data_IF_753000265334
#
_entry.id   IF_753000265334
#
_cell.length_a   1.000
_cell.length_b   1.000
_cell.length_c   1.000
_cell.angle_alpha   90.00
_cell.angle_beta   90.00
_cell.angle_gamma   90.00
#
_symmetry.space_group_name_H-M   'P 1'
#
loop_
_entity.id
_entity.type
_entity.pdbx_description
1 polymer ?
#
# COMPACT_ATOMS: atom_id res chain seq x y z
N UNK A 1 -6.84 1.53 13.70
CA UNK A 1 -6.07 2.34 14.08
C UNK A 1 -5.76 3.07 12.63
N UNK A 2 -5.67 3.98 12.48
CA UNK A 2 -5.34 4.59 10.45
C UNK A 2 -4.37 5.57 11.02
N UNK A 3 -3.72 5.47 10.74
CA UNK A 3 -2.18 6.38 10.67
C UNK A 3 -1.91 7.08 9.41
N UNK A 4 -1.27 7.74 9.67
CA UNK A 4 -0.88 8.82 8.21
C UNK A 4 0.78 8.82 8.07
N UNK A 5 0.91 8.71 9.19
CA UNK A 5 2.89 8.95 9.55
C UNK A 5 3.57 6.92 9.70
N UNK A 6 4.55 6.96 8.66
CA UNK A 6 4.58 5.29 8.53
C UNK A 6 5.59 5.13 10.43
N UNK A 7 6.16 6.25 11.38
CA UNK A 7 6.90 5.42 12.36
C UNK A 7 5.22 5.36 13.31
N UNK A 8 4.45 6.03 13.14
CA UNK A 8 3.53 5.64 14.05
C UNK A 8 2.67 4.61 13.66
N UNK A 9 2.57 4.38 12.59
CA UNK A 9 1.99 2.65 12.20
C UNK A 9 3.06 1.69 12.63
N UNK A 10 4.39 1.79 12.40
CA UNK A 10 5.05 1.24 12.45
C UNK A 10 5.34 0.52 14.32
N UNK A 11 5.58 1.71 15.31
CA UNK A 11 4.72 1.75 16.65
C UNK A 11 3.70 0.53 17.15
N UNK A 12 2.56 0.84 16.39
CA UNK A 12 1.73 -0.30 16.71
C UNK A 12 2.29 -1.57 16.28
N UNK A 13 3.30 -2.01 15.66
CA UNK A 13 3.65 -3.60 15.20
C UNK A 13 4.79 -3.71 15.62
N UNK A 14 5.34 -3.46 16.85
CA UNK A 14 7.09 -3.45 17.42
C UNK A 14 7.55 -4.65 16.66
N UNK A 15 7.03 -6.20 16.67
CA UNK A 15 7.90 -7.32 15.97
C UNK A 15 7.87 -7.27 15.06
N UNK A 16 7.48 -6.55 14.11
CA UNK A 16 7.14 -6.27 12.61
C UNK A 16 5.72 -7.13 12.05
N UNK A 17 6.03 -7.94 10.77
CA UNK A 17 4.90 -8.99 10.65
C UNK A 17 4.86 -8.47 9.22
N UNK A 18 3.86 -9.64 8.32
CA UNK A 18 2.87 -9.69 7.17
C UNK A 18 2.53 -8.25 7.35
N UNK A 19 2.63 -7.56 5.80
CA UNK A 19 1.45 -6.55 5.75
C UNK A 19 1.00 -6.46 4.10
N UNK A 20 -0.01 -6.42 4.01
CA UNK A 20 -1.35 -5.86 2.79
C UNK A 20 -1.05 -4.55 2.16
N UNK A 21 -0.38 -4.54 1.09
CA UNK A 21 -0.47 -3.78 0.31
C UNK A 21 -2.00 -3.67 -0.65
N UNK A 22 -2.75 -2.29 -0.98
CA UNK A 22 -3.98 -1.66 -1.45
C UNK A 22 -3.83 -0.63 -2.55
N UNK A 23 -3.68 -1.01 -3.68
CA UNK A 23 -4.09 0.11 -4.48
C UNK A 23 -5.39 0.03 -4.82
N UNK A 24 -5.91 1.08 -4.64
CA UNK A 24 -7.60 1.24 -4.78
C UNK A 24 -7.88 2.22 -6.50
N UNK A 25 -8.00 0.68 -7.51
CA UNK A 25 -8.72 1.69 -8.34
C UNK A 25 -10.15 1.67 -8.73
N UNK A 26 -10.87 2.14 -9.62
CA UNK A 26 -12.24 2.33 -9.70
C UNK A 26 -12.86 0.67 -9.88
N UNK A 27 -12.17 0.04 -10.01
CA UNK A 27 -13.07 -1.40 -11.06
C UNK A 27 -12.11 -2.34 -9.83
N UNK A 28 -10.87 -2.12 -9.60
CA UNK A 28 -10.27 -3.20 -9.25
C UNK A 28 -9.44 -2.51 -7.95
N UNK A 29 -8.76 -3.62 -7.16
CA UNK A 29 -8.19 -3.33 -5.84
C UNK A 29 -6.71 -4.36 -6.50
N UNK A 30 -5.79 -3.61 -6.86
CA UNK A 30 -4.55 -4.05 -6.58
C UNK A 30 -4.50 -5.09 -4.76
N UNK A 31 -3.65 -5.88 -4.80
CA UNK A 31 -2.78 -6.20 -3.72
C UNK A 31 -1.54 -6.73 -3.80
N UNK A 32 -0.35 -6.55 -2.71
CA UNK A 32 0.73 -6.56 -2.65
C UNK A 32 1.10 -7.71 -0.92
N UNK A 33 2.06 -8.29 -1.02
CA UNK A 33 1.96 -8.74 0.65
C UNK A 33 3.92 -8.02 0.59
N UNK A 34 4.15 -7.83 1.74
CA UNK A 34 5.73 -8.16 2.38
C UNK A 34 5.97 -8.71 3.45
N UNK A 35 7.61 -9.43 3.01
CA UNK A 35 7.91 -10.23 4.29
C UNK A 35 7.74 -9.53 5.52
N UNK A 36 7.95 -10.62 6.68
CA UNK A 36 7.62 -10.05 8.23
C UNK A 36 8.81 -8.82 8.63
N UNK A 37 9.71 -9.00 7.86
CA UNK A 37 10.58 -7.78 8.20
C UNK A 37 11.08 -6.78 7.85
N UNK A 38 9.73 -6.52 6.72
CA UNK A 38 9.70 -5.42 6.25
C UNK A 38 10.78 -4.76 5.24
N UNK A 39 11.10 -5.84 4.46
CA UNK A 39 12.29 -5.33 3.55
C UNK A 39 11.94 -5.55 1.61
N UNK A 40 10.86 -6.57 1.76
CA UNK A 40 10.55 -6.61 -0.39
C UNK A 40 8.92 -6.50 -0.24
N UNK A 41 8.33 -5.85 -0.84
CA UNK A 41 6.55 -6.00 -1.59
C UNK A 41 6.89 -6.91 -2.51
N UNK A 42 6.02 -8.15 -3.08
CA UNK A 42 5.43 -8.59 -3.79
C UNK A 42 4.19 -8.44 -4.09
N UNK A 43 4.05 -8.10 -5.28
CA UNK A 43 2.32 -8.20 -5.77
C UNK A 43 1.75 -9.41 -5.38
N UNK A 44 0.62 -9.70 -5.33
CA UNK A 44 -0.67 -10.73 -4.97
C UNK A 44 -1.48 -10.64 -6.66
N UNK A 45 -2.53 -10.99 -6.09
CA UNK A 45 -3.75 -10.78 -7.19
C UNK A 45 -4.81 -9.79 -7.46
N UNK A 46 -4.84 -9.19 -8.37
CA UNK A 46 -5.78 -8.09 -8.14
C UNK A 46 -7.29 -8.59 -8.23
N UNK A 47 -7.77 -8.13 -7.24
CA UNK A 47 -9.33 -8.29 -7.12
C UNK A 47 -10.08 -7.58 -8.04
N UNK A 48 -11.55 -7.99 -8.41
CA UNK A 48 -12.87 -7.04 -8.83
C UNK A 48 -13.41 -6.10 -7.48
N UNK A 49 -13.32 -5.05 -7.67
CA UNK A 49 -13.93 -4.30 -6.93
C UNK A 49 -15.32 -3.91 -7.24
N UNK A 50 -15.90 -4.20 -6.06
CA UNK A 50 -17.49 -4.34 -5.66
C UNK A 50 -18.01 -3.45 -4.88
N UNK A 51 -18.86 -4.38 -4.35
CA UNK A 51 -19.92 -3.97 -2.89
C UNK A 51 -18.80 -3.89 -1.63
N UNK A 52 -18.79 -3.13 -0.83
CA UNK A 52 -17.20 -3.26 0.27
C UNK A 52 -18.07 -4.05 1.02
N UNK A 53 -18.88 -4.52 1.35
CA UNK A 53 -18.86 -6.13 2.07
C UNK A 53 -18.36 -7.35 1.32
N UNK A 54 -18.51 -7.49 0.12
CA UNK A 54 -17.89 -8.71 -0.59
C UNK A 54 -16.19 -8.82 -0.50
N UNK A 55 -15.60 -7.27 -0.78
CA UNK A 55 -14.56 -7.00 -0.96
C UNK A 55 -14.06 -7.13 0.57
N UNK A 56 -14.49 -6.56 1.40
CA UNK A 56 -14.19 -6.85 2.71
C UNK A 56 -13.87 -8.44 3.34
N UNK A 57 -14.75 -9.42 2.74
CA UNK A 57 -14.85 -10.68 3.21
C UNK A 57 -13.50 -11.37 2.36
N UNK A 58 -13.44 -10.93 1.30
CA UNK A 58 -12.22 -11.29 0.72
C UNK A 58 -11.04 -11.12 1.04
N UNK A 59 -10.52 -9.32 1.46
CA UNK A 59 -9.78 -8.89 2.10
C UNK A 59 -9.89 -9.64 3.47
N UNK A 60 -10.73 -10.31 4.65
CA UNK A 60 -10.66 -10.79 5.16
C UNK A 60 -9.66 -12.16 5.77
N UNK A 61 -10.51 -12.97 4.08
CA UNK A 61 -9.70 -14.38 4.26
C UNK A 61 -8.49 -14.44 3.63
N UNK A 62 -8.17 -13.24 2.82
CA UNK A 62 -6.54 -12.89 2.57
C UNK A 62 -5.52 -12.81 3.96
N UNK A 63 -6.34 -11.77 4.83
CA UNK A 63 -5.69 -11.13 5.89
C UNK A 63 -5.13 -12.66 7.09
N UNK A 64 -6.44 -13.35 7.23
CA UNK A 64 -5.97 -14.65 7.93
C UNK A 64 -5.17 -15.55 6.83
N UNK A 65 -5.31 -16.06 6.15
CA UNK A 65 -4.58 -17.04 5.44
C UNK A 65 -2.97 -16.14 5.29
N UNK A 66 -2.78 -15.47 5.10
CA UNK A 66 -1.34 -14.60 4.74
C UNK A 66 -0.94 -14.19 6.46
N UNK A 67 -1.67 -14.08 7.30
CA UNK A 67 -1.49 -13.74 9.11
C UNK A 67 -0.93 -12.37 9.07
N UNK A 68 -1.83 -11.61 8.35
CA UNK A 68 -1.38 -10.21 8.41
C UNK A 68 -1.61 -9.45 9.32
N UNK A 69 -0.92 -8.35 9.64
CA UNK A 69 -0.77 -7.52 10.72
C UNK A 69 -0.79 -6.69 10.59
N UNK A 70 -1.18 -5.64 9.40
CA UNK A 70 -1.60 -4.19 9.36
C UNK A 70 -2.05 -4.55 7.38
N UNK A 71 -2.40 -3.38 7.25
CA UNK A 71 -2.63 -2.71 6.07
C UNK A 71 -2.17 -1.49 5.50
N UNK A 72 -1.70 -1.34 4.67
CA UNK A 72 -1.19 -0.33 3.97
C UNK A 72 -2.05 0.04 2.44
N UNK A 73 -2.80 1.51 2.43
CA UNK A 73 -3.57 1.80 1.34
C UNK A 73 -2.99 3.08 0.92
N UNK A 74 -2.92 3.10 -0.37
CA UNK A 74 -2.26 4.19 -1.25
C UNK A 74 -3.22 5.11 -1.23
N UNK A 75 -2.26 6.65 -1.05
CA UNK A 75 -3.59 8.08 -0.78
C UNK A 75 -2.74 8.57 -1.79
N UNK A 76 -3.67 8.93 -3.02
CA UNK A 76 -3.06 9.56 -4.15
C UNK A 76 -3.43 11.16 -4.31
N UNK A 77 -2.11 11.76 -3.55
CA UNK A 77 -2.65 13.38 -3.33
C UNK A 77 -2.08 14.35 -4.62
N UNK A 78 -2.59 15.12 -4.98
CA UNK A 78 -2.49 15.92 -5.30
C UNK A 78 -0.76 16.21 -5.25
N UNK A 79 0.25 16.78 -6.60
CA UNK A 79 1.65 17.48 -6.21
C UNK A 79 1.34 18.62 -5.27
N UNK A 80 0.72 19.44 -5.01
CA UNK A 80 0.90 20.72 -4.14
C UNK A 80 0.04 20.39 -2.86
N UNK A 81 -0.27 18.99 -2.48
CA UNK A 81 -0.44 18.17 -1.13
C UNK A 81 -1.83 18.39 -0.88
N UNK A 82 -2.87 19.05 -1.94
CA UNK A 82 -3.93 18.73 -1.73
C UNK A 82 -4.84 17.38 -2.34
N UNK A 83 -5.90 17.08 -1.41
CA UNK A 83 -7.03 15.96 -1.82
C UNK A 83 -7.87 16.05 -2.86
N UNK A 84 -7.96 15.45 -4.07
CA UNK A 84 -9.05 14.81 -5.12
C UNK A 84 -10.08 13.96 -3.94
N UNK A 85 -10.73 13.89 -5.29
CA UNK A 85 -11.98 12.65 -4.82
C UNK A 85 -11.77 11.27 -4.29
N UNK A 86 -10.33 10.35 -5.11
CA UNK A 86 -9.29 9.36 -5.02
C UNK A 86 -9.19 9.66 -3.42
N UNK A 87 -8.63 10.26 -3.07
CA UNK A 87 -7.93 10.61 -2.02
C UNK A 87 -9.18 10.55 -1.07
N UNK A 88 -10.19 11.10 -1.05
CA UNK A 88 -11.26 11.16 0.07
C UNK A 88 -11.90 9.61 -0.23
N UNK A 89 -11.90 9.10 -1.51
CA UNK A 89 -12.24 7.49 -1.72
C UNK A 89 -11.39 6.41 -0.77
N UNK A 90 -10.93 6.97 -1.12
CA UNK A 90 -9.20 5.47 -0.06
C UNK A 90 -9.57 5.76 1.41
N UNK A 91 -9.53 7.01 1.93
CA UNK A 91 -9.85 7.48 3.42
C UNK A 91 -11.17 6.83 4.12
N UNK A 92 -11.85 6.98 3.46
CA UNK A 92 -13.56 6.44 3.43
C UNK A 92 -13.40 4.82 3.25
N UNK A 93 -12.60 4.00 2.53
CA UNK A 93 -12.34 2.87 2.66
C UNK A 93 -11.85 2.11 3.64
N UNK A 94 -10.53 3.10 3.84
CA UNK A 94 -9.88 2.81 5.38
C UNK A 94 -10.76 2.62 6.74
N UNK A 95 -11.25 3.71 6.60
CA UNK A 95 -12.72 3.68 7.76
C UNK A 95 -13.26 2.61 8.07
N UNK A 96 -13.86 2.05 6.34
CA UNK A 96 -14.65 1.00 6.63
C UNK A 96 -14.09 -0.64 6.85
N UNK A 97 -12.61 -0.70 6.54
CA UNK A 97 -11.86 -1.81 6.61
C UNK A 97 -11.50 -1.73 8.09
N UNK A 98 -11.31 -0.69 8.68
CA UNK A 98 -11.02 -0.65 10.33
C UNK A 98 -12.07 -2.09 11.14
N UNK A 99 -13.07 -2.18 10.77
CA UNK A 99 -13.49 -3.50 10.97
C UNK A 99 -13.27 -4.79 10.97
N UNK A 100 -11.91 -4.61 10.25
CA UNK A 100 -10.40 -5.53 10.11
C UNK A 100 -10.03 -5.93 11.67
N UNK A 101 -10.22 -5.01 12.53
CA UNK A 101 -9.53 -5.07 13.50
C UNK A 101 -7.91 -5.00 13.30
N UNK A 102 -7.60 -4.39 12.13
CA UNK A 102 -6.22 -4.69 11.52
C UNK A 102 -5.50 -2.87 11.59
N UNK A 103 -4.27 -2.40 12.69
CA UNK A 103 -3.87 -1.26 12.19
C UNK A 103 -3.63 -0.97 10.65
N UNK A 104 -4.19 0.10 10.21
CA UNK A 104 -3.96 0.88 8.93
C UNK A 104 -3.33 2.09 8.63
N UNK A 105 -2.30 2.09 7.48
CA UNK A 105 -1.37 3.16 7.30
C UNK A 105 -1.82 3.90 5.68
N UNK A 106 -2.25 4.74 5.79
CA UNK A 106 -2.62 5.80 4.44
C UNK A 106 -1.31 6.17 3.99
N UNK A 107 -0.90 6.03 2.94
CA UNK A 107 0.62 5.86 2.39
C UNK A 107 0.53 6.84 1.25
N UNK A 108 0.94 8.48 1.35
CA UNK A 108 1.02 8.90 0.52
C UNK A 108 2.14 9.14 -0.74
N UNK A 109 1.43 8.52 -1.67
CA UNK A 109 1.92 8.13 -3.34
C UNK A 109 3.37 9.04 -3.34
N UNK A 110 3.17 10.14 -3.12
CA UNK A 110 3.95 11.27 -3.39
C UNK A 110 5.62 10.58 -3.04
N UNK A 111 5.57 10.27 -1.74
CA UNK A 111 7.04 9.95 -1.20
C UNK A 111 7.77 8.73 -2.19
N UNK A 112 6.49 8.09 -2.69
CA UNK A 112 7.54 6.71 -3.69
C UNK A 112 8.12 6.74 -4.82
N UNK A 113 7.67 8.40 -5.93
CA UNK A 113 8.06 8.62 -6.76
C UNK A 113 9.77 9.05 -6.32
N UNK A 114 9.60 9.73 -5.91
CA UNK A 114 10.92 10.32 -5.89
C UNK A 114 12.46 9.91 -5.40
N UNK A 115 12.08 8.22 -4.83
CA UNK A 115 13.15 7.39 -4.16
C UNK A 115 12.63 6.12 -5.46
N UNK A 116 11.67 5.48 -5.64
CA UNK A 116 11.81 4.58 -6.70
C UNK A 116 12.15 5.08 -8.02
N UNK A 117 11.96 6.08 -8.29
CA UNK A 117 12.60 6.82 -9.69
C UNK A 117 13.69 6.51 -9.96
N UNK A 118 14.74 6.83 -8.72
CA UNK A 118 16.30 6.71 -8.58
C UNK A 118 16.80 5.22 -8.41
N UNK A 119 15.90 4.25 -7.62
CA UNK A 119 16.19 3.21 -7.41
C UNK A 119 15.99 2.24 -8.60
N UNK A 120 14.71 2.73 -9.79
CA UNK A 120 14.88 2.15 -10.92
C UNK A 120 16.21 2.67 -12.16
N UNK A 121 16.27 3.83 -11.67
CA UNK A 121 17.38 4.13 -12.33
C UNK A 121 18.44 3.67 -12.44
N UNK A 122 18.39 2.65 -10.95
CA UNK A 122 20.27 2.20 -10.99
C UNK A 122 19.62 0.70 -11.27
N UNK A 123 19.02 -0.04 -11.86
CA UNK A 123 18.82 -1.08 -12.32
C UNK A 123 18.46 -0.93 -13.67
N UNK A 124 18.50 -0.43 -14.92
CA UNK A 124 19.16 -0.29 -15.76
C UNK A 124 17.55 -0.02 -16.84
N UNK A 125 16.64 0.02 -16.21
CA UNK A 125 14.90 -0.65 -16.78
C UNK A 125 14.51 1.07 -18.15
N UNK A 126 14.53 0.68 -18.77
CA UNK A 126 13.81 1.84 -20.05
C UNK A 126 12.45 1.86 -19.69
N UNK A 127 12.21 3.47 -19.85
CA UNK A 127 11.22 4.24 -19.59
C UNK A 127 10.12 3.76 -19.97
N UNK A 128 9.59 2.92 -20.95
CA UNK A 128 8.21 2.00 -21.33
C UNK A 128 8.53 0.97 -20.24
N UNK A 129 9.71 0.26 -19.76
CA UNK A 129 9.04 -1.30 -19.17
C UNK A 129 8.88 -0.65 -17.72
N UNK A 130 9.51 0.32 -17.06
CA UNK A 130 9.16 1.10 -15.96
C UNK A 130 7.83 1.17 -16.10
N UNK A 131 7.14 2.06 -16.72
CA UNK A 131 5.97 1.94 -16.29
C UNK A 131 5.16 1.34 -16.79
N UNK A 132 5.17 0.04 -17.17
CA UNK A 132 4.37 -0.77 -17.58
C UNK A 132 4.55 -1.89 -16.19
N UNK A 133 5.36 -1.79 -15.78
CA UNK A 133 5.32 -2.75 -13.97
C UNK A 133 5.03 -1.92 -13.25
N UNK A 134 4.99 -0.50 -13.27
CA UNK A 134 4.15 0.67 -12.38
C UNK A 134 2.82 0.06 -12.25
N UNK A 135 2.24 0.23 -13.64
CA UNK A 135 0.98 -0.36 -14.03
C UNK A 135 0.09 -1.73 -13.47
N UNK A 136 1.01 -2.84 -13.32
CA UNK A 136 0.94 -3.70 -13.06
C UNK A 136 0.82 -4.08 -11.55
N UNK A 137 1.88 -3.58 -11.01
CA UNK A 137 2.14 -3.68 -9.68
C UNK A 137 2.23 -2.21 -8.46
N UNK A 138 1.47 -1.60 -8.93
CA UNK A 138 1.36 -0.53 -8.45
C UNK A 138 0.99 -0.77 -6.45
N UNK A 139 0.29 -1.87 -6.58
CA UNK A 139 0.10 -2.19 -4.88
C UNK A 139 1.52 -2.81 -4.21
N UNK A 140 2.26 -3.39 -4.81
CA UNK A 140 3.47 -3.22 -4.34
C UNK A 140 4.55 -2.45 -4.47
N UNK A 141 4.34 -0.87 -5.31
CA UNK A 141 5.11 -0.19 -5.18
C UNK A 141 4.78 0.71 -4.02
N UNK A 142 3.91 0.74 -3.68
CA UNK A 142 2.72 1.62 -2.70
C UNK A 142 3.24 0.93 -1.37
N UNK A 143 3.32 -0.51 -1.22
CA UNK A 143 3.71 -1.26 -0.16
C UNK A 143 5.41 -1.21 0.28
N UNK A 144 6.01 -1.30 -1.05
CA UNK A 144 7.78 -1.12 -0.70
C UNK A 144 7.82 0.15 -0.47
N UNK A 145 7.13 1.34 -1.05
CA UNK A 145 8.01 2.62 0.06
C UNK A 145 7.75 2.95 1.25
N UNK A 146 6.15 2.25 1.52
CA UNK A 146 5.65 2.24 2.89
C UNK A 146 6.53 1.67 4.18
N UNK A 147 7.05 0.59 3.28
CA UNK A 147 8.42 -0.49 4.30
C UNK A 147 9.47 0.32 4.46
N UNK A 148 9.85 1.12 3.29
CA UNK A 148 11.37 1.63 3.04
C UNK A 148 11.52 2.75 4.49
N UNK A 149 9.59 3.91 4.65
CA UNK A 149 9.57 4.45 5.17
C UNK A 149 9.65 4.05 6.67
N UNK A 150 9.55 3.16 6.87
CA UNK A 150 9.41 2.50 8.20
C UNK A 150 10.57 1.93 9.22
N UNK A 151 11.33 1.28 7.95
CA UNK A 151 12.79 0.95 8.14
C UNK A 151 13.75 1.90 8.55
N UNK A 152 13.27 3.11 8.24
CA UNK A 152 14.88 4.08 8.17
C UNK A 152 15.76 4.57 6.76
N UNK A 153 15.03 3.88 5.50
CA UNK A 153 15.68 3.68 4.36
C UNK A 153 15.40 5.63 4.13
N UNK A 154 16.65 5.93 3.33
CA UNK A 154 16.74 7.72 3.22
C UNK A 154 16.05 7.81 2.37
N UNK A 155 14.61 8.76 2.33
CA UNK A 155 13.72 8.94 0.83
C UNK A 155 14.75 10.00 0.49
#
# INVERSE_FOLDING_TARGET
MIAEIAHEFSGALPDGGVLLGLDLGTKTIGVALCDAGWRFATADKTLERGKFTRDCAKLRDLCAARSVKGIVIGLPRNMDGSEGPRAQSARAYARNLDALGLPILLWDERLSTASAERDLIAQDFSRAKRAERIDSHAAAVILQGAIDAMAGGVI
#
